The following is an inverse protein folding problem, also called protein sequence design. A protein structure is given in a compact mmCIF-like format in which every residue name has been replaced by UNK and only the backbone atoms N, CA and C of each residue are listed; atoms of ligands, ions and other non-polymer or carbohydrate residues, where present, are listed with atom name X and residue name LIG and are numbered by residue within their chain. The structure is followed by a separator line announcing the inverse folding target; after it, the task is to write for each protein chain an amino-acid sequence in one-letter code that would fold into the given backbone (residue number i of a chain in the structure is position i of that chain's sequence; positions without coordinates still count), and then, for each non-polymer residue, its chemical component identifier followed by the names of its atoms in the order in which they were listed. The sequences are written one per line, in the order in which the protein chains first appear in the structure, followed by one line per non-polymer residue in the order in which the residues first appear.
data_IF_074227927727
#
_entry.id   IF_074227927727
#
_cell.length_a   1.000
_cell.length_b   1.000
_cell.length_c   1.000
_cell.angle_alpha   90.00
_cell.angle_beta   90.00
_cell.angle_gamma   90.00
#
_symmetry.space_group_name_H-M   'P 1'
#
loop_
_entity.id
_entity.type
_entity.pdbx_description
1 polymer ?
#
# COMPACT_ATOMS: atom_id res chain seq x y z
N UNK A 1 0.35 -15.00 0.07
CA UNK A 1 0.48 -13.34 0.27
C UNK A 1 -0.39 -12.81 0.89
N UNK A 2 -0.32 -12.04 1.82
CA UNK A 2 -1.24 -11.10 2.46
C UNK A 2 -1.87 -10.30 2.03
N UNK A 3 -3.85 -9.98 2.48
CA UNK A 3 -4.11 -9.33 2.02
C UNK A 3 -5.34 -8.13 2.97
N UNK A 4 -5.32 -7.15 2.46
CA UNK A 4 -5.75 -6.55 3.42
C UNK A 4 -7.09 -5.43 2.67
N UNK A 5 -7.91 -5.21 3.37
CA UNK A 5 -9.25 -4.35 2.90
C UNK A 5 -9.24 -3.35 2.06
N UNK A 6 -9.79 -2.59 1.15
CA UNK A 6 -9.35 -1.38 -0.08
C UNK A 6 -10.33 -0.65 0.63
N UNK A 7 -10.20 0.21 1.48
CA UNK A 7 -10.97 1.01 2.37
C UNK A 7 -12.34 0.28 2.70
N UNK A 8 -13.65 1.14 2.44
CA UNK A 8 -14.79 0.87 2.68
C UNK A 8 -15.26 -0.23 1.53
N UNK A 9 -14.47 -0.04 0.89
CA UNK A 9 -15.19 -1.34 -1.08
C UNK A 9 -15.91 -2.52 -0.55
N UNK A 10 -15.18 -3.10 0.02
CA UNK A 10 -15.79 -4.28 0.61
C UNK A 10 -15.04 -5.23 -0.13
N UNK A 11 -13.94 -4.43 -1.02
CA UNK A 11 -12.72 -5.64 -1.84
C UNK A 11 -11.43 -6.25 -0.93
N UNK A 12 -11.30 -7.54 -0.93
CA UNK A 12 -9.94 -8.00 -0.24
C UNK A 12 -8.40 -6.99 -1.72
N UNK A 13 -7.67 -7.28 -1.19
CA UNK A 13 -6.44 -6.59 -2.27
C UNK A 13 -5.02 -7.26 -1.45
N UNK A 14 -3.76 -7.53 -2.49
CA UNK A 14 -2.95 -7.84 -2.16
C UNK A 14 -2.50 -6.52 -1.35
N UNK A 15 -1.26 -6.61 -0.26
CA UNK A 15 -0.91 -5.81 0.12
C UNK A 15 0.15 -5.23 -0.43
N UNK A 16 0.56 -6.02 -1.15
CA UNK A 16 1.96 -5.27 -2.71
C UNK A 16 1.09 -5.65 -3.87
N UNK A 17 1.14 -4.18 -4.91
CA UNK A 17 0.51 -4.88 -6.14
C UNK A 17 1.51 -3.84 -7.46
N UNK A 18 1.93 -4.89 -8.46
CA UNK A 18 2.24 -3.52 -9.19
C UNK A 18 1.52 -2.57 -9.93
N UNK A 19 2.03 -1.62 -10.18
CA UNK A 19 1.73 -0.12 -10.56
C UNK A 19 0.90 -1.30 -12.03
N UNK A 20 -0.15 -0.48 -12.24
CA UNK A 20 -1.21 -0.79 -13.47
C UNK A 20 -2.17 -2.34 -13.10
N UNK A 21 -1.54 -3.21 -12.59
CA UNK A 21 -2.10 -4.74 -12.20
C UNK A 21 -3.55 -4.08 -10.92
N UNK A 22 -3.66 -3.06 -10.66
CA UNK A 22 -4.68 -3.34 -9.62
C UNK A 22 -4.92 -1.87 -9.90
N UNK A 23 -6.57 -2.84 -9.71
CA UNK A 23 -8.08 -1.10 -10.21
C UNK A 23 -8.16 -0.36 -9.14
N UNK A 24 -7.36 0.73 -9.21
CA UNK A 24 -7.45 1.75 -8.39
C UNK A 24 -8.67 2.76 -7.77
N UNK A 25 -9.84 2.52 -8.32
CA UNK A 25 -10.87 3.14 -8.36
C UNK A 25 -10.88 4.53 -8.05
N UNK A 26 -11.65 5.02 -6.98
CA UNK A 26 -11.24 5.71 -5.78
C UNK A 26 -10.07 5.96 -4.98
N UNK A 27 -9.48 5.17 -5.29
CA UNK A 27 -8.45 5.25 -4.52
C UNK A 27 -7.54 6.80 -4.47
N UNK A 28 -7.14 6.67 -2.99
CA UNK A 28 -5.87 8.26 -2.77
C UNK A 28 -4.84 7.48 -3.33
N UNK A 29 -3.62 7.92 -3.97
CA UNK A 29 -2.57 7.70 -4.34
C UNK A 29 -1.27 8.65 -4.11
N UNK A 30 -0.68 8.30 -3.33
CA UNK A 30 0.31 8.75 -2.31
C UNK A 30 1.45 8.30 -3.08
N UNK A 31 2.98 9.44 -3.03
CA UNK A 31 4.25 9.08 -3.31
C UNK A 31 4.61 8.77 -2.38
N UNK A 32 4.40 8.27 -1.00
CA UNK A 32 5.02 8.61 0.32
C UNK A 32 3.96 8.64 1.39
N UNK A 33 4.59 8.06 2.54
CA UNK A 33 3.54 8.28 4.07
C UNK A 33 4.07 9.45 4.65
N UNK A 34 4.97 10.23 4.20
CA UNK A 34 5.01 11.23 4.84
C UNK A 34 3.52 12.53 4.88
N UNK A 35 2.29 12.79 4.20
CA UNK A 35 1.32 13.63 4.38
C UNK A 35 0.34 12.50 4.98
N UNK A 36 0.72 12.47 6.72
CA UNK A 36 -0.04 11.83 7.86
C UNK A 36 -1.67 12.55 7.31
N UNK A 37 -1.24 13.76 7.62
CA UNK A 37 -2.67 14.39 7.53
C UNK A 37 -3.89 13.76 6.07
N UNK A 38 -3.35 13.51 4.95
CA UNK A 38 -4.00 12.97 3.87
C UNK A 38 -4.49 11.71 3.95
N UNK A 39 -3.40 10.75 5.00
CA UNK A 39 -3.51 9.85 4.94
C UNK A 39 -4.62 9.53 5.88
N UNK A 40 -4.58 9.94 6.66
CA UNK A 40 -5.79 9.97 8.09
C UNK A 40 -7.46 10.47 7.49
N UNK A 41 -7.00 11.68 6.94
CA UNK A 41 -8.42 11.90 6.12
C UNK A 41 -9.24 10.67 5.12
N UNK A 42 -8.62 10.52 4.43
CA UNK A 42 -8.94 9.22 3.54
C UNK A 42 -9.04 8.06 4.46
N UNK A 43 -8.24 8.03 5.40
CA UNK A 43 -9.28 6.91 5.99
C UNK A 43 -10.05 6.67 7.01
N UNK A 44 -10.64 8.25 7.43
CA UNK A 44 -12.03 8.43 8.39
C UNK A 44 -12.93 8.67 7.43
N UNK A 45 -12.62 9.00 6.24
CA UNK A 45 -13.61 8.84 4.83
C UNK A 45 -14.05 7.42 4.58
N UNK A 46 -12.84 6.55 4.68
CA UNK A 46 -13.20 5.29 4.57
C UNK A 46 -12.89 4.40 2.75
N UNK A 47 -12.20 6.03 2.01
CA UNK A 47 -11.40 5.64 0.97
C UNK A 47 -10.31 4.91 1.18
N UNK A 48 -9.87 4.14 -0.38
CA UNK A 48 -8.72 3.48 0.04
C UNK A 48 -7.72 3.97 -0.45
N UNK A 49 -6.47 4.17 0.92
CA UNK A 49 -5.20 4.56 0.29
C UNK A 49 -4.24 3.69 -0.18
N UNK A 50 -3.49 4.08 -1.36
CA UNK A 50 -1.88 3.37 -1.91
C UNK A 50 -1.35 4.10 -1.66
N UNK A 51 0.13 3.94 -1.48
CA UNK A 51 1.59 4.52 -1.53
C UNK A 51 1.89 3.79 -2.48
N UNK A 52 2.99 4.55 -3.23
CA UNK A 52 4.22 4.54 -4.50
C UNK A 52 5.19 4.00 -3.70
N UNK A 53 5.76 2.61 -3.87
CA UNK A 53 6.84 2.53 -3.38
C UNK A 53 7.93 1.65 -4.36
N UNK A 54 9.13 1.91 -4.01
CA UNK A 54 10.42 2.18 -5.02
C UNK A 54 11.48 1.05 -4.76
N UNK A 55 11.53 0.95 -3.00
CA UNK A 55 12.38 0.10 -2.40
C UNK A 55 11.94 -0.74 -1.14
N UNK A 56 12.22 -1.79 -1.08
CA UNK A 56 11.98 -2.73 0.51
C UNK A 56 11.17 -1.91 1.88
N UNK A 57 12.15 -0.94 1.79
CA UNK A 57 12.18 0.28 3.08
C UNK A 57 11.00 1.14 2.31
N UNK A 58 10.21 1.33 1.71
CA UNK A 58 9.07 2.19 1.06
C UNK A 58 8.18 1.24 0.95
N UNK A 59 8.24 0.03 1.01
CA UNK A 59 7.00 -0.87 1.00
C UNK A 59 6.91 -1.29 2.55
N UNK A 60 7.95 -1.33 3.28
CA UNK A 60 7.53 -1.19 4.99
C UNK A 60 7.06 0.02 5.59
N UNK A 61 7.98 1.31 4.91
CA UNK A 61 6.82 2.13 5.44
C UNK A 61 5.54 2.11 5.45
N UNK A 62 5.29 2.33 4.25
CA UNK A 62 3.97 2.28 3.72
C UNK A 62 3.25 1.23 4.27
N UNK A 63 3.01 -0.34 4.56
CA UNK A 63 2.61 -1.00 5.00
C UNK A 63 2.53 -1.14 6.85
N UNK A 64 3.49 -0.50 7.31
CA UNK A 64 3.63 0.07 8.44
C UNK A 64 2.19 0.92 9.25
N UNK A 65 1.68 1.86 8.05
CA UNK A 65 0.86 2.31 8.22
C UNK A 65 -0.53 1.37 8.49
N UNK A 66 -1.41 1.38 9.20
CA UNK A 66 -2.72 0.74 9.21
C UNK A 66 -3.83 1.31 8.31
N UNK A 67 -3.60 2.64 7.94
CA UNK A 67 -4.50 3.56 6.69
C UNK A 67 -4.30 2.86 5.28
N UNK A 68 -3.11 2.23 5.18
CA UNK A 68 -3.02 2.26 3.76
C UNK A 68 -2.90 0.57 3.51
N UNK A 69 -3.70 0.50 2.46
CA UNK A 69 -4.66 -0.81 1.70
C UNK A 69 -3.70 -1.76 0.90
N UNK A 70 -2.56 -0.89 0.51
CA UNK A 70 -1.39 -0.93 -0.65
C UNK A 70 -0.30 -0.51 -0.98
N UNK A 71 0.87 -1.25 -1.26
CA UNK A 71 2.40 -0.70 -1.67
C UNK A 71 2.10 -0.83 -2.70
N UNK A 72 2.06 -0.17 -4.19
CA UNK A 72 2.02 -0.28 -5.10
C UNK A 72 3.78 -0.03 -5.75
N UNK A 73 4.27 -1.47 -6.70
CA UNK A 73 5.51 -0.94 -6.61
C UNK A 73 5.18 -1.30 -8.26
N UNK A 74 6.95 0.14 -8.55
CA UNK A 74 6.50 -0.12 -10.06
C UNK A 74 6.71 -1.18 -10.95
N UNK A 75 6.95 -1.14 -12.06
CA UNK A 75 6.66 -2.37 -12.96
C UNK A 75 7.84 -3.20 -13.10
N UNK A 76 8.78 -2.62 -13.09
CA UNK A 76 10.55 -2.85 -13.50
C UNK A 76 10.86 -3.40 -11.82
N UNK A 77 10.53 -3.31 -10.68
CA UNK A 77 10.58 -3.79 -9.61
C UNK A 77 10.01 -4.64 -9.03
N UNK A 78 8.93 -5.81 -10.12
CA UNK A 78 8.30 -6.67 -9.39
C UNK A 78 8.79 -7.82 -8.95
N UNK A 79 9.77 -8.15 -8.18
CA UNK A 79 10.68 -8.82 -7.40
C UNK A 79 10.42 -8.44 -5.58
N UNK A 80 9.78 -7.12 -5.25
CA UNK A 80 9.51 -6.27 -4.52
C UNK A 80 8.04 -6.86 -3.76
N UNK A 81 7.53 -7.85 -4.89
CA UNK A 81 5.66 -8.90 -4.16
C UNK A 81 6.41 -9.63 -3.88
N UNK A 82 7.86 -10.29 -3.42
CA UNK A 82 8.23 -11.55 -2.83
C UNK A 82 8.72 -10.53 -1.68
N UNK A 83 8.83 -9.89 -1.20
CA UNK A 83 9.72 -9.17 0.08
C UNK A 83 8.68 -10.11 1.11
N UNK A 84 9.61 -10.84 1.87
CA UNK A 84 9.38 -11.51 3.45
C UNK A 84 8.91 -9.89 4.19
N UNK A 85 7.71 -9.71 4.47
CA UNK A 85 7.20 -8.14 5.60
C UNK A 85 7.28 -8.69 6.70
N UNK A 86 7.31 -10.33 7.25
CA UNK A 86 7.52 -10.69 8.59
C UNK A 86 9.42 -10.94 8.86
N UNK A 87 9.97 -11.20 8.11
CA UNK A 87 11.49 -10.62 8.38
C UNK A 87 11.64 -9.39 8.70
N UNK A 88 11.31 -8.85 7.57
CA UNK A 88 11.96 -7.20 8.07
C UNK A 88 11.16 -6.09 8.86
N UNK A 89 9.92 -6.63 9.39
CA UNK A 89 9.46 -6.12 11.01
C UNK A 89 9.99 -6.32 11.94
N UNK A 90 11.20 -7.03 12.62
CA UNK A 90 12.00 -7.53 13.29
C UNK A 90 13.00 -7.75 13.30
N UNK A 91 13.98 -7.29 12.34
CA UNK A 91 15.53 -7.31 11.96
C UNK A 91 15.71 -5.66 11.85
#
# INVERSE_FOLDING_TARGET
MRERWFGASGRRVPEIAVEGELELDDALVLDSVEDYAALRAAHDEGRPVVVRAASAEAVKAALARPEVAVALVPPDRRELLELDLTELTYG
#
